data_IF_294733181240
#
_entry.id   IF_294733181240
#
_cell.length_a   1.000
_cell.length_b   1.000
_cell.length_c   1.000
_cell.angle_alpha   90.00
_cell.angle_beta   90.00
_cell.angle_gamma   90.00
#
_symmetry.space_group_name_H-M   'P 1'
#
loop_
_entity.id
_entity.type
_entity.pdbx_description
1 polymer ?
#
# COMPACT_ATOMS: atom_id res chain seq x y z
N UNK A 1 27.71 3.23 -15.27
CA UNK A 1 27.80 3.91 -13.92
C UNK A 1 26.15 4.30 -13.71
N UNK A 2 25.18 4.07 -12.95
CA UNK A 2 24.08 4.12 -13.12
C UNK A 2 23.91 5.32 -12.26
N UNK A 3 23.24 6.00 -12.72
CA UNK A 3 22.81 7.88 -12.00
C UNK A 3 22.37 7.54 -10.46
N UNK A 4 22.99 7.97 -9.78
CA UNK A 4 22.24 7.56 -8.39
C UNK A 4 20.71 8.57 -8.94
N UNK A 5 19.92 7.92 -8.17
CA UNK A 5 18.29 8.68 -8.24
C UNK A 5 18.35 10.01 -7.29
N UNK A 6 17.71 11.26 -7.61
CA UNK A 6 17.29 11.99 -6.35
C UNK A 6 16.24 12.15 -6.68
N UNK A 7 15.62 13.11 -5.59
CA UNK A 7 14.22 12.89 -5.31
C UNK A 7 13.07 13.94 -6.68
N UNK A 8 14.01 14.61 -7.33
CA UNK A 8 13.09 15.60 -8.50
C UNK A 8 13.23 14.65 -9.76
N UNK A 9 13.81 13.57 -9.61
CA UNK A 9 13.44 12.80 -10.89
C UNK A 9 12.27 11.84 -10.80
N UNK A 10 11.45 12.06 -9.68
CA UNK A 10 10.41 11.55 -9.82
C UNK A 10 9.06 12.41 -10.45
N UNK A 11 9.62 14.00 -10.71
CA UNK A 11 8.61 14.75 -11.37
C UNK A 11 9.62 15.40 -13.15
N UNK A 12 10.51 14.47 -13.10
CA UNK A 12 11.56 14.14 -14.99
C UNK A 12 10.36 13.64 -16.14
N UNK A 13 10.07 14.33 -16.82
CA UNK A 13 9.32 13.78 -18.39
C UNK A 13 10.12 12.87 -18.56
N UNK A 14 9.86 12.00 -19.54
CA UNK A 14 10.44 10.83 -20.17
C UNK A 14 10.71 9.78 -19.12
N UNK A 15 10.91 8.81 -19.46
CA UNK A 15 11.78 7.27 -19.45
C UNK A 15 11.40 6.97 -18.42
N UNK A 16 11.80 5.60 -17.36
CA UNK A 16 11.31 4.81 -16.42
C UNK A 16 12.34 5.17 -15.71
N UNK A 17 12.14 5.40 -14.58
CA UNK A 17 13.60 5.63 -13.50
C UNK A 17 14.01 4.49 -12.98
N UNK A 18 13.63 2.75 -12.89
CA UNK A 18 13.49 1.94 -12.21
C UNK A 18 13.55 0.87 -13.42
N UNK A 19 14.63 -0.18 -13.62
CA UNK A 19 14.01 -1.40 -14.13
C UNK A 19 14.75 -2.26 -13.01
N UNK A 20 12.97 -3.00 -12.53
CA UNK A 20 13.41 -4.15 -11.31
C UNK A 20 14.42 -5.51 -12.04
N UNK A 21 14.54 -5.67 -13.32
CA UNK A 21 15.78 -6.36 -14.22
C UNK A 21 16.46 -6.44 -13.69
N UNK A 22 16.77 -4.88 -13.39
CA UNK A 22 18.61 -4.30 -13.17
C UNK A 22 18.87 -4.17 -11.56
N UNK A 23 18.14 -5.20 -10.34
CA UNK A 23 18.25 -4.57 -9.57
C UNK A 23 18.65 -6.23 -9.10
N UNK A 24 19.79 -5.81 -7.85
CA UNK A 24 20.26 -6.97 -7.24
C UNK A 24 19.02 -7.50 -6.49
N UNK A 25 18.31 -8.20 -6.98
CA UNK A 25 17.34 -8.80 -5.50
C UNK A 25 17.57 -9.43 -4.72
N UNK A 26 16.94 -9.33 -3.11
CA UNK A 26 17.39 -10.28 -2.52
C UNK A 26 17.11 -11.48 -2.51
N UNK A 27 18.28 -12.62 -2.54
CA UNK A 27 18.17 -13.68 -2.61
C UNK A 27 16.99 -14.27 -1.14
N UNK A 28 16.24 -15.50 -2.21
CA UNK A 28 15.25 -16.07 -1.59
C UNK A 28 15.97 -17.90 -0.68
N UNK A 29 15.27 -18.01 0.64
CA UNK A 29 15.50 -19.00 1.06
C UNK A 29 15.58 -20.15 0.37
N UNK A 30 16.15 -21.59 0.47
CA UNK A 30 15.72 -22.59 0.07
C UNK A 30 14.26 -23.18 0.43
N UNK A 31 13.14 -23.34 -0.77
CA UNK A 31 13.67 -23.84 -1.83
C UNK A 31 13.57 -23.01 -3.20
N UNK A 32 13.70 -21.95 -2.89
CA UNK A 32 13.50 -20.85 -3.74
C UNK A 32 15.18 -20.13 -4.09
N UNK A 33 15.84 -20.49 -3.21
CA UNK A 33 17.96 -19.94 -3.36
C UNK A 33 18.25 -19.60 -4.52
N UNK A 34 17.37 -20.30 -5.95
CA UNK A 34 18.21 -20.73 -7.06
C UNK A 34 17.46 -19.73 -8.36
N UNK A 35 17.88 -18.38 -8.61
CA UNK A 35 17.03 -17.02 -9.20
C UNK A 35 17.23 -17.57 -10.54
N UNK A 36 17.94 -18.48 -11.21
CA UNK A 36 17.20 -18.67 -12.65
C UNK A 36 16.54 -19.71 -12.59
N UNK A 37 15.69 -20.68 -12.11
CA UNK A 37 14.48 -21.09 -11.80
C UNK A 37 13.37 -20.11 -11.96
N UNK A 38 13.57 -18.76 -11.52
CA UNK A 38 11.90 -17.94 -11.09
C UNK A 38 12.06 -17.18 -13.02
N UNK A 39 10.79 -17.25 -13.20
CA UNK A 39 10.20 -16.34 -14.47
C UNK A 39 10.96 -15.23 -14.65
N UNK A 40 11.59 -14.41 -15.86
CA UNK A 40 11.69 -13.31 -15.45
C UNK A 40 10.41 -12.20 -15.35
N UNK A 41 10.88 -11.48 -15.16
CA UNK A 41 9.38 -10.32 -15.63
C UNK A 41 8.69 -9.88 -16.69
N UNK A 42 7.47 -9.67 -16.15
CA UNK A 42 6.35 -9.60 -18.03
C UNK A 42 6.47 -8.18 -18.15
N UNK A 43 6.99 -7.94 -19.17
CA UNK A 43 7.23 -6.65 -19.77
C UNK A 43 5.35 -6.21 -19.91
N UNK A 44 4.88 -4.69 -18.89
CA UNK A 44 3.54 -4.48 -19.13
C UNK A 44 3.43 -4.13 -20.39
N UNK A 45 2.42 -4.63 -21.31
CA UNK A 45 1.64 -4.07 -23.07
C UNK A 45 1.93 -2.68 -23.43
N UNK A 46 2.40 -2.58 -24.35
CA UNK A 46 2.88 -1.13 -25.02
C UNK A 46 1.45 -0.31 -24.84
N UNK A 47 0.30 -0.86 -24.98
CA UNK A 47 -0.80 -0.40 -24.76
C UNK A 47 -1.12 0.95 -23.37
N UNK A 48 -0.78 -0.69 -22.21
CA UNK A 48 -0.93 -0.04 -21.06
C UNK A 48 0.40 0.75 -20.77
N UNK A 49 1.41 0.97 -21.04
CA UNK A 49 2.53 1.99 -21.09
C UNK A 49 1.74 3.22 -21.39
N UNK A 50 1.17 3.65 -22.87
CA UNK A 50 0.65 4.80 -22.85
C UNK A 50 -0.72 4.89 -22.47
N UNK A 51 -1.18 4.47 -22.02
CA UNK A 51 -2.67 4.37 -21.27
C UNK A 51 -2.48 5.11 -19.82
N UNK A 52 -1.38 4.14 -18.95
CA UNK A 52 -1.01 4.57 -17.41
C UNK A 52 0.06 5.13 -17.09
N UNK A 53 0.45 4.94 -16.06
CA UNK A 53 1.66 5.39 -15.43
C UNK A 53 2.67 3.93 -15.09
N UNK A 54 3.34 3.27 -16.15
CA UNK A 54 4.36 2.63 -16.03
C UNK A 54 5.97 3.01 -15.80
N UNK A 55 6.37 4.50 -15.80
CA UNK A 55 7.09 4.57 -16.20
C UNK A 55 8.11 5.50 -14.43
N UNK A 56 7.05 4.54 -13.62
CA UNK A 56 8.06 4.51 -11.93
C UNK A 56 8.95 3.43 -11.98
N UNK A 57 8.39 2.18 -12.27
CA UNK A 57 9.31 1.04 -12.05
C UNK A 57 9.08 -0.38 -13.72
N UNK A 58 8.36 0.29 -14.53
CA UNK A 58 7.92 -0.57 -15.20
C UNK A 58 6.27 -1.39 -15.58
N UNK A 59 5.70 -0.76 -14.11
CA UNK A 59 4.58 -1.89 -13.82
C UNK A 59 3.52 -0.62 -13.65
N UNK A 60 2.92 -1.27 -13.42
CA UNK A 60 0.92 -0.34 -13.17
C UNK A 60 0.58 -1.17 -12.17
N UNK A 61 0.22 -0.19 -10.89
CA UNK A 61 -0.06 -0.56 -9.70
C UNK A 61 -1.64 0.06 -9.25
N UNK A 62 -1.85 0.88 -10.47
CA UNK A 62 -2.91 1.70 -9.88
C UNK A 62 -3.86 1.90 -11.26
N UNK A 63 -4.40 0.56 -11.92
CA UNK A 63 -5.05 0.36 -12.70
C UNK A 63 -6.23 1.58 -13.53
N UNK A 64 -6.81 2.25 -12.50
CA UNK A 64 -7.87 3.33 -12.57
C UNK A 64 -7.18 4.50 -13.17
N UNK A 65 -5.60 4.52 -12.77
CA UNK A 65 -4.66 5.99 -13.08
C UNK A 65 -4.43 5.80 -14.82
N UNK A 66 -5.13 6.94 -15.19
CA UNK A 66 -4.99 7.35 -16.78
C UNK A 66 -4.38 8.14 -17.03
N UNK A 67 -3.60 8.48 -17.81
CA UNK A 67 -2.68 9.23 -18.58
C UNK A 67 -3.95 10.29 -18.81
N UNK A 68 -3.66 11.89 -18.46
CA UNK A 68 -4.72 12.78 -18.93
C UNK A 68 -4.46 13.04 -20.45
N UNK A 69 -6.09 13.27 -21.16
CA UNK A 69 -5.77 13.42 -22.78
C UNK A 69 -5.34 15.07 -23.57
N UNK A 70 -5.22 15.53 -22.35
CA UNK A 70 -4.88 17.51 -22.89
C UNK A 70 -4.29 18.08 -21.79
N UNK A 71 -3.84 19.09 -22.09
CA UNK A 71 -3.17 19.97 -20.89
C UNK A 71 -4.56 20.23 -19.92
N UNK A 72 -5.10 20.59 -20.23
CA UNK A 72 -6.06 21.20 -18.84
C UNK A 72 -6.91 20.34 -18.52
N UNK A 73 -7.15 18.97 -18.88
CA UNK A 73 -7.26 17.77 -17.94
C UNK A 73 -6.26 16.88 -16.99
N UNK A 74 -4.52 17.64 -17.60
CA UNK A 74 -3.17 17.47 -16.25
C UNK A 74 -3.40 18.62 -15.57
N UNK A 75 -3.44 19.75 -15.75
CA UNK A 75 -4.00 21.01 -14.44
C UNK A 75 -5.31 20.68 -13.96
N UNK A 76 -6.19 20.28 -14.33
CA UNK A 76 -7.31 19.73 -13.30
C UNK A 76 -7.24 18.58 -12.34
N UNK A 77 -6.23 17.59 -12.58
CA UNK A 77 -5.65 16.37 -11.94
C UNK A 77 -5.16 17.21 -11.00
N UNK A 78 -3.90 17.83 -11.62
CA UNK A 78 -3.01 17.86 -10.56
C UNK A 78 -3.31 19.03 -9.57
N UNK A 79 -4.73 20.22 -9.57
CA UNK A 79 -5.56 21.49 -8.87
C UNK A 79 -5.85 19.78 -7.96
N UNK A 80 -6.76 19.27 -8.22
CA UNK A 80 -7.49 17.97 -7.47
C UNK A 80 -6.23 17.54 -6.49
N UNK A 81 -5.37 17.09 -7.24
CA UNK A 81 -4.39 16.44 -5.94
C UNK A 81 -4.10 17.35 -5.04
N UNK A 82 -3.86 18.99 -5.65
CA UNK A 82 -3.20 19.98 -4.30
C UNK A 82 -4.33 20.10 -3.51
N UNK A 83 -5.85 20.20 -4.39
CA UNK A 83 -6.79 20.22 -2.98
C UNK A 83 -7.21 18.98 -2.04
N UNK A 84 -6.72 17.57 -2.49
CA UNK A 84 -6.58 16.51 -1.83
C UNK A 84 -5.53 16.52 -0.65
N UNK A 85 -4.42 17.32 -0.97
CA UNK A 85 -3.46 17.76 -0.20
C UNK A 85 -4.18 18.28 1.01
N UNK A 86 -4.37 19.57 0.71
CA UNK A 86 -4.78 20.12 1.49
C UNK A 86 -6.21 19.63 2.58
N UNK A 87 -6.80 19.00 2.20
CA UNK A 87 -7.87 18.13 2.74
C UNK A 87 -6.95 17.44 3.69
N UNK A 88 -6.74 16.22 3.24
CA UNK A 88 -5.61 15.59 4.28
C UNK A 88 -4.61 16.54 5.56
N UNK A 89 -4.31 17.39 4.98
CA UNK A 89 -3.86 18.54 6.33
C UNK A 89 -4.88 19.27 6.85
N UNK A 90 -6.35 19.44 6.65
CA UNK A 90 -6.95 20.09 7.11
C UNK A 90 -7.52 19.39 8.50
N UNK A 91 -7.73 19.74 10.01
CA UNK A 91 -8.61 19.10 10.95
C UNK A 91 -10.08 19.06 10.69
N UNK A 92 -10.39 19.28 9.39
CA UNK A 92 -12.21 19.31 9.43
C UNK A 92 -12.54 18.19 8.84
N UNK A 93 -11.52 17.41 7.80
CA UNK A 93 -11.17 16.04 6.97
C UNK A 93 -10.06 15.00 7.92
N UNK A 94 -9.36 15.59 8.10
CA UNK A 94 -8.25 14.53 8.66
C UNK A 94 -8.26 14.42 10.51
N UNK A 95 -9.05 15.28 11.05
CA UNK A 95 -8.23 15.34 12.76
C UNK A 95 -7.76 13.92 13.34
N UNK A 96 -8.49 13.12 13.22
CA UNK A 96 -7.91 11.61 13.91
C UNK A 96 -6.73 11.46 13.50
N UNK A 97 -6.26 11.62 12.14
CA UNK A 97 -4.47 11.36 11.41
C UNK A 97 -3.70 12.72 11.52
N UNK A 98 -4.62 13.84 11.75
CA UNK A 98 -3.71 15.06 11.34
C UNK A 98 -2.38 15.47 12.39
N UNK A 99 -2.53 14.89 13.96
CA UNK A 99 -1.70 15.26 14.48
C UNK A 99 -0.44 13.99 14.77
N UNK A 100 -0.48 12.75 14.44
CA UNK A 100 0.22 11.64 13.73
C UNK A 100 1.13 12.37 12.08
N UNK A 101 -0.01 12.62 11.25
CA UNK A 101 0.53 12.87 10.11
C UNK A 101 1.55 13.94 10.08
N UNK A 102 1.00 14.98 10.80
CA UNK A 102 2.09 16.43 10.73
C UNK A 102 3.26 16.44 11.31
N UNK A 103 3.34 15.98 12.73
CA UNK A 103 4.74 15.14 13.60
C UNK A 103 5.88 14.55 12.41
N UNK A 104 5.55 12.92 11.48
CA UNK A 104 5.86 12.31 10.63
C UNK A 104 6.25 13.45 9.69
N UNK A 105 5.61 14.51 9.29
CA UNK A 105 5.63 15.48 7.82
C UNK A 105 7.07 16.41 8.61
N UNK A 106 7.32 16.37 9.82
CA UNK A 106 7.85 17.68 10.48
C UNK A 106 9.52 17.22 10.96
N UNK A 107 9.09 15.97 11.88
CA UNK A 107 10.27 15.30 12.60
C UNK A 107 11.03 14.44 12.34
N UNK A 108 11.09 14.41 10.90
CA UNK A 108 12.33 13.11 10.05
C UNK A 108 13.79 13.36 10.31
N UNK A 109 14.63 13.15 11.19
CA UNK A 109 15.73 13.52 11.43
C UNK A 109 16.60 13.18 9.82
N UNK A 110 15.93 12.36 9.11
CA UNK A 110 16.42 11.16 8.25
C UNK A 110 17.78 10.44 8.27
N UNK A 111 17.59 9.57 9.96
CA UNK A 111 18.58 8.95 9.68
C UNK A 111 18.16 7.13 9.52
N UNK A 112 17.18 7.09 8.63
CA UNK A 112 17.53 5.85 7.51
C UNK A 112 16.88 4.41 8.60
N UNK A 113 16.94 4.78 9.99
CA UNK A 113 16.36 3.54 10.68
C UNK A 113 15.34 2.62 9.91
N UNK A 114 14.22 3.19 9.75
CA UNK A 114 13.00 2.54 8.98
C UNK A 114 13.13 2.13 8.01
N UNK A 115 14.32 1.87 7.06
CA UNK A 115 14.51 0.96 5.90
C UNK A 115 15.49 -0.08 5.95
N UNK A 116 15.78 -0.47 6.65
CA UNK A 116 16.50 -1.97 7.38
C UNK A 116 15.05 -2.74 7.46
N UNK A 117 13.98 -2.40 8.32
CA UNK A 117 12.69 -2.95 8.73
C UNK A 117 11.37 -3.10 7.74
N UNK A 118 11.91 -1.99 6.63
CA UNK A 118 11.28 -2.41 5.24
C UNK A 118 11.30 -3.41 4.08
N UNK A 119 10.91 -4.46 4.21
CA UNK A 119 10.96 -5.61 3.58
C UNK A 119 10.96 -5.53 1.82
N UNK A 120 10.08 -4.02 1.17
CA UNK A 120 10.32 -3.57 -0.12
C UNK A 120 11.80 -3.20 -0.70
N UNK A 121 11.82 -2.38 0.55
CA UNK A 121 13.34 -1.97 0.10
C UNK A 121 14.89 -2.55 0.69
N UNK A 122 14.67 -3.83 1.46
CA UNK A 122 15.94 -4.79 1.69
C UNK A 122 15.32 -6.02 -0.05
N UNK A 123 14.65 -6.22 -0.51
CA UNK A 123 13.71 -7.57 -1.37
C UNK A 123 14.70 -6.42 -2.55
N UNK A 124 14.28 -4.98 -3.07
CA UNK A 124 15.17 -4.84 -3.79
C UNK A 124 16.56 -4.44 -4.52
N UNK A 125 17.22 -5.16 -3.04
CA UNK A 125 18.77 -4.59 -3.44
C UNK A 125 18.98 -3.33 -2.75
N UNK A 126 17.98 -2.84 -1.88
CA UNK A 126 18.42 -1.61 -1.54
C UNK A 126 18.23 -0.40 -2.50
N UNK A 127 17.56 -0.40 -3.04
CA UNK A 127 17.52 0.21 -4.25
C UNK A 127 16.84 1.36 -3.50
N UNK A 128 17.41 2.88 -3.82
CA UNK A 128 16.86 4.02 -3.57
C UNK A 128 15.62 4.45 -3.36
N UNK A 129 14.67 4.51 -4.60
CA UNK A 129 13.22 4.43 -4.97
C UNK A 129 12.64 3.72 -4.19
N UNK A 130 12.62 2.25 -3.56
CA UNK A 130 12.23 1.60 -2.45
C UNK A 130 12.38 2.35 -1.44
N UNK A 131 12.90 3.02 -0.76
CA UNK A 131 13.37 3.68 0.46
C UNK A 131 12.20 3.91 1.34
N UNK A 132 11.60 3.61 2.19
CA UNK A 132 10.63 4.55 2.85
C UNK A 132 10.33 5.85 3.07
N UNK A 133 11.65 6.99 3.31
CA UNK A 133 11.62 8.35 3.28
C UNK A 133 11.87 8.57 1.56
N UNK A 134 12.02 7.98 1.19
CA UNK A 134 12.41 8.36 -0.35
C UNK A 134 10.76 9.39 -1.00
N UNK A 135 9.34 8.38 -1.06
CA UNK A 135 8.03 8.59 -0.79
C UNK A 135 8.06 9.65 0.15
N UNK A 136 7.91 9.57 1.37
CA UNK A 136 7.48 10.66 2.59
C UNK A 136 8.55 11.83 2.32
N UNK A 137 9.61 11.91 1.71
CA UNK A 137 10.53 13.34 1.38
C UNK A 137 9.89 13.94 0.19
N UNK A 138 9.25 13.05 -1.21
CA UNK A 138 8.56 13.78 -2.19
C UNK A 138 7.81 14.18 -1.49
N UNK A 139 6.77 13.87 -0.69
CA UNK A 139 5.33 14.61 -0.42
C UNK A 139 5.77 15.31 0.56
N UNK A 140 6.92 15.48 1.69
CA UNK A 140 7.24 16.49 2.47
C UNK A 140 7.62 17.81 1.43
N UNK A 141 7.90 17.47 0.31
CA UNK A 141 8.52 18.98 -0.23
C UNK A 141 7.46 19.52 -1.09
N UNK A 142 6.47 18.38 -1.31
CA UNK A 142 5.21 18.99 -2.15
C UNK A 142 4.17 19.95 -1.26
N UNK A 143 4.41 18.94 0.12
CA UNK A 143 3.42 20.20 1.39
C UNK A 143 4.23 21.35 1.55
N UNK A 144 5.39 21.24 1.85
CA UNK A 144 6.05 22.88 2.14
C UNK A 144 5.84 23.43 0.77
N UNK A 145 6.22 22.99 -0.06
CA UNK A 145 5.80 24.22 -1.44
C UNK A 145 4.25 24.61 -1.80
N UNK A 146 3.26 23.61 -1.49
CA UNK A 146 2.10 24.09 -2.06
C UNK A 146 1.10 24.94 -1.28
N UNK A 147 1.50 24.08 0.02
CA UNK A 147 0.74 24.09 1.31
C UNK A 147 0.94 25.17 2.15
N UNK A 148 1.76 25.63 2.42
CA UNK A 148 2.64 26.61 3.55
C UNK A 148 2.93 27.89 2.41
N UNK A 149 2.70 28.96 3.30
CA UNK A 149 2.08 30.14 3.17
C UNK A 149 3.82 30.58 2.72
N UNK A 150 4.86 30.49 3.39
CA UNK A 150 6.60 30.98 2.34
C UNK A 150 6.92 29.79 1.40
N UNK A 151 6.61 28.81 1.44
CA UNK A 151 6.46 28.00 -0.03
C UNK A 151 6.70 28.14 -1.20
N UNK A 152 5.71 28.64 -1.66
CA UNK A 152 4.74 29.18 -2.94
C UNK A 152 6.19 30.39 -3.28
N UNK A 153 6.58 30.79 -2.44
CA UNK A 153 7.36 32.09 -2.85
C UNK A 153 9.43 31.72 -2.26
N UNK A 154 9.75 31.53 -1.43
CA UNK A 154 10.69 30.70 -0.82
C UNK A 154 10.89 29.17 -1.02
N UNK A 155 10.11 28.28 -1.96
CA UNK A 155 10.74 26.69 -2.06
C UNK A 155 11.59 26.12 -1.75
N UNK A 156 12.65 26.95 -3.20
CA UNK A 156 14.22 26.44 -2.69
C UNK A 156 14.87 26.61 -1.67
N UNK A 157 14.69 27.85 -1.03
CA UNK A 157 15.29 28.33 0.53
C UNK A 157 14.40 27.00 1.67
N UNK A 158 13.05 26.94 1.77
CA UNK A 158 12.60 26.11 2.42
C UNK A 158 12.79 24.22 2.63
N UNK A 159 13.51 23.94 1.40
CA UNK A 159 13.43 22.59 0.98
C UNK A 159 13.01 22.07 0.05
N UNK A 160 11.50 22.74 -0.83
CA UNK A 160 10.62 22.61 -1.36
C UNK A 160 10.66 22.19 -2.77
N UNK A 161 11.79 22.34 -3.53
CA UNK A 161 12.23 22.27 -5.31
C UNK A 161 11.61 20.89 -5.18
N UNK A 162 10.75 21.08 -5.87
CA UNK A 162 10.08 20.01 -6.92
C UNK A 162 8.66 20.75 -7.12
N UNK A 163 8.68 20.75 -8.38
CA UNK A 163 7.56 21.23 -9.68
C UNK A 163 6.44 19.75 -9.91
N UNK A 164 5.85 19.97 -9.43
CA UNK A 164 4.68 18.93 -9.14
C UNK A 164 3.99 19.41 -11.02
N UNK A 165 4.20 17.53 -11.60
CA UNK A 165 3.23 17.43 -12.82
C UNK A 165 2.36 16.59 -13.18
N UNK A 166 2.00 15.97 -13.72
CA UNK A 166 1.16 14.72 -13.94
C UNK A 166 2.51 13.46 -13.77
N UNK A 167 3.31 13.50 -14.34
CA UNK A 167 4.54 12.17 -14.10
C UNK A 167 4.69 12.17 -12.99
N UNK A 168 5.26 13.24 -12.16
CA UNK A 168 5.06 13.09 -10.63
C UNK A 168 4.42 12.80 -9.73
N UNK A 169 3.01 13.10 -9.95
CA UNK A 169 1.75 13.43 -8.94
C UNK A 169 1.71 11.14 -9.59
N UNK A 170 1.60 11.06 -10.30
CA UNK A 170 1.36 9.65 -10.77
C UNK A 170 2.77 8.44 -10.45
N UNK A 171 3.52 9.14 -10.39
CA UNK A 171 4.71 7.88 -9.81
C UNK A 171 4.71 8.07 -8.44
N UNK A 172 3.93 8.92 -7.74
CA UNK A 172 3.67 9.13 -6.11
C UNK A 172 2.58 7.92 -5.84
N UNK A 173 2.08 8.27 -6.97
CA UNK A 173 0.62 7.65 -6.43
C UNK A 173 0.91 5.88 -6.62
N UNK A 174 1.67 5.49 -7.69
CA UNK A 174 2.18 3.96 -7.94
C UNK A 174 3.05 3.76 -6.62
N UNK A 175 4.23 4.65 -6.22
CA UNK A 175 5.29 4.67 -5.10
C UNK A 175 4.50 4.53 -4.28
N UNK A 176 3.15 5.16 -3.82
CA UNK A 176 2.12 4.67 -2.35
C UNK A 176 1.86 3.45 -2.40
N UNK A 177 1.81 2.92 -3.27
CA UNK A 177 0.91 1.48 -3.43
C UNK A 177 2.13 0.47 -3.26
N UNK A 178 3.71 0.56 -3.67
CA UNK A 178 4.61 -0.43 -3.09
C UNK A 178 4.91 -0.85 -1.94
N UNK A 179 4.37 0.56 -1.15
CA UNK A 179 4.24 0.50 0.44
C UNK A 179 2.94 -0.81 0.62
N UNK A 180 3.38 -2.03 1.64
CA UNK A 180 1.90 -2.72 2.37
C UNK A 180 1.63 -2.17 3.29
N UNK A 181 1.72 -0.98 3.59
CA UNK A 181 1.56 -0.37 5.05
C UNK A 181 1.62 -1.21 6.14
N UNK A 182 2.31 -2.22 6.23
CA UNK A 182 2.86 -2.59 7.23
C UNK A 182 3.74 -2.54 8.75
N UNK A 183 3.43 -0.78 9.06
CA UNK A 183 4.21 -0.58 9.88
C UNK A 183 5.29 -0.37 10.49
N UNK A 184 5.98 -1.36 9.91
CA UNK A 184 7.13 -1.61 10.39
C UNK A 184 8.11 -0.48 10.79
N UNK A 185 8.37 0.26 9.93
CA UNK A 185 8.99 1.56 9.63
C UNK A 185 8.56 2.56 10.63
N UNK A 186 7.53 2.32 11.52
CA UNK A 186 6.97 3.14 12.89
C UNK A 186 7.34 2.71 13.90
N UNK A 187 7.55 1.11 14.13
CA UNK A 187 7.67 0.60 15.17
C UNK A 187 9.65 0.51 15.39
N UNK A 188 9.95 0.87 14.69
CA UNK A 188 11.50 0.98 14.52
C UNK A 188 12.10 2.32 14.86
N UNK A 189 11.11 3.31 14.21
CA UNK A 189 11.22 4.78 14.32
C UNK A 189 12.07 5.49 15.63
N UNK A 190 12.74 6.14 15.86
CA UNK A 190 13.36 6.30 17.59
C UNK A 190 12.38 7.45 17.97
N UNK A 191 11.51 7.95 16.50
CA UNK A 191 10.84 9.36 17.03
C UNK A 191 9.28 8.76 16.84
N UNK A 192 9.28 7.63 16.51
CA UNK A 192 7.70 7.44 16.45
C UNK A 192 7.10 7.40 15.00
N UNK A 193 7.90 8.06 14.00
CA UNK A 193 7.18 8.76 12.87
C UNK A 193 6.79 7.64 11.80
N UNK A 194 5.88 7.86 11.25
CA UNK A 194 4.87 6.56 10.48
C UNK A 194 5.19 6.58 8.68
N UNK A 195 6.30 6.16 8.14
CA UNK A 195 6.09 6.55 6.71
C UNK A 195 4.38 5.81 6.04
N UNK A 196 4.48 4.57 6.53
CA UNK A 196 3.07 3.88 6.44
C UNK A 196 2.14 4.92 6.16
N UNK A 197 1.96 5.44 7.31
CA UNK A 197 0.81 6.85 7.53
C UNK A 197 0.76 7.54 6.36
N UNK A 198 2.64 8.18 6.18
CA UNK A 198 2.14 8.87 4.92
C UNK A 198 2.45 8.65 3.24
N UNK A 199 2.16 7.35 3.32
CA UNK A 199 1.76 6.33 2.33
C UNK A 199 0.53 6.24 2.18
N UNK A 200 -0.68 6.05 2.63
CA UNK A 200 -1.43 5.75 3.29
C UNK A 200 -2.55 7.55 2.63
N UNK A 201 -2.24 8.26 3.54
CA UNK A 201 -2.51 9.43 3.03
C UNK A 201 -2.63 9.99 1.73
N UNK A 202 -1.06 9.83 1.11
CA UNK A 202 -1.12 9.71 -0.29
C UNK A 202 -2.09 9.11 -1.18
N UNK A 203 -2.38 7.64 -0.66
CA UNK A 203 -3.21 6.72 -1.04
C UNK A 203 -5.13 7.28 -1.59
N UNK A 204 -4.76 8.11 0.16
CA UNK A 204 -5.84 8.86 0.74
C UNK A 204 -6.69 10.39 -0.76
N UNK A 205 -5.74 11.04 -0.75
CA UNK A 205 -5.94 12.03 -1.89
C UNK A 205 -6.27 11.20 -2.83
N UNK A 206 -5.80 10.48 -3.37
CA UNK A 206 -6.09 9.29 -5.12
C UNK A 206 -7.55 9.15 -4.30
N UNK A 207 -7.89 8.62 -3.68
CA UNK A 207 -9.11 7.83 -3.74
C UNK A 207 -9.90 8.28 -3.26
N UNK A 208 -10.50 9.40 -2.40
CA UNK A 208 -10.97 10.19 -2.10
C UNK A 208 -11.46 11.28 -2.89
N UNK A 209 -10.35 12.11 -3.12
CA UNK A 209 -10.31 13.19 -3.81
C UNK A 209 -10.55 13.46 -5.20
N UNK A 210 -9.57 12.37 -6.36
CA UNK A 210 -9.68 11.80 -7.19
C UNK A 210 -10.50 10.98 -7.81
N UNK A 211 -10.93 9.67 -6.94
CA UNK A 211 -11.76 8.69 -7.52
C UNK A 211 -10.75 7.75 -7.87
N UNK A 212 -9.79 7.98 -7.75
CA UNK A 212 -8.65 7.05 -8.11
C UNK A 212 -8.31 6.04 -6.80
N UNK A 213 -7.98 4.64 -7.64
CA UNK A 213 -7.55 3.96 -6.57
C UNK A 213 -7.75 2.18 -7.62
N UNK A 214 -6.78 1.32 -7.26
CA UNK A 214 -6.51 0.32 -7.89
C UNK A 214 -7.73 -0.69 -7.15
N UNK A 215 -8.64 -1.37 -8.79
CA UNK A 215 -9.72 -1.89 -8.73
C UNK A 215 -9.83 -2.91 -7.99
N UNK A 216 -8.60 -4.07 -7.91
CA UNK A 216 -8.54 -5.40 -6.86
C UNK A 216 -8.90 -5.14 -5.39
N UNK A 217 -8.10 -3.42 -5.18
CA UNK A 217 -7.78 -3.54 -4.06
C UNK A 217 -9.51 -2.64 -3.35
N UNK A 218 -10.39 -1.83 -3.88
CA UNK A 218 -11.28 -0.92 -3.65
C UNK A 218 -12.83 -1.24 -4.53
N UNK A 219 -12.67 -1.54 -5.58
CA UNK A 219 -13.86 -2.02 -6.05
C UNK A 219 -14.41 -3.79 -5.70
N UNK A 220 -13.41 -4.08 -5.54
CA UNK A 220 -13.26 -5.70 -6.02
C UNK A 220 -12.87 -6.78 -4.36
N UNK A 221 -12.32 -5.30 -3.67
CA UNK A 221 -11.92 -5.94 -2.39
C UNK A 221 -13.07 -4.51 -0.86
N UNK A 222 -12.53 -3.55 -0.94
CA UNK A 222 -13.13 -3.02 -0.15
C UNK A 222 -15.37 -2.71 -0.11
N UNK A 223 -15.13 -2.33 -1.15
CA UNK A 223 -17.10 -2.21 -1.49
C UNK A 223 -17.62 -3.45 -1.59
N UNK A 224 -16.74 -4.92 -1.78
CA UNK A 224 -17.57 -5.57 -2.41
C UNK A 224 -17.27 -6.12 -0.41
N UNK A 225 -16.76 -6.18 0.41
CA UNK A 225 -17.04 -6.28 1.68
C UNK A 225 -17.61 -5.33 2.58
N UNK A 226 -18.21 -4.53 1.94
CA UNK A 226 -19.14 -3.21 2.72
C UNK A 226 -20.73 -3.56 1.73
N UNK A 227 -21.05 -4.34 1.01
CA UNK A 227 -21.54 -5.21 0.02
C UNK A 227 -21.99 -6.37 0.95
N UNK A 228 -21.43 -7.04 1.22
CA UNK A 228 -21.38 -8.61 1.12
C UNK A 228 -21.04 -8.80 2.89
N UNK A 229 -20.57 -8.59 3.38
CA UNK A 229 -19.54 -9.11 4.51
C UNK A 229 -18.02 -9.44 4.50
N UNK A 230 -17.72 -9.71 3.19
CA UNK A 230 -16.36 -10.37 3.19
C UNK A 230 -15.97 -10.15 1.58
N UNK A 231 -14.46 -10.11 1.87
CA UNK A 231 -13.33 -9.45 0.62
C UNK A 231 -12.85 -10.40 -0.02
N UNK A 232 -13.78 -11.80 -0.05
CA UNK A 232 -13.64 -12.79 -1.23
C UNK A 232 -15.11 -12.60 -1.59
N UNK A 233 -16.32 -11.82 -1.22
CA UNK A 233 -17.84 -12.36 -1.35
C UNK A 233 -18.31 -13.50 -1.18
N UNK A 234 -17.75 -13.86 -0.18
CA UNK A 234 -18.23 -15.24 0.71
C UNK A 234 -19.65 -14.77 0.99
N UNK A 235 -21.05 -15.01 0.73
CA UNK A 235 -22.01 -14.82 1.54
C UNK A 235 -22.49 -15.79 2.89
N UNK A 236 -22.87 -14.94 3.68
CA UNK A 236 -22.97 -16.36 5.19
C UNK A 236 -23.69 -17.77 4.99
N UNK A 237 -24.51 -17.99 4.04
CA UNK A 237 -24.82 -19.31 3.61
C UNK A 237 -23.87 -20.36 3.69
N UNK A 238 -23.05 -19.70 2.72
CA UNK A 238 -21.55 -20.52 1.96
C UNK A 238 -20.70 -20.63 3.15
N UNK A 239 -20.51 -19.44 3.81
CA UNK A 239 -20.01 -19.89 5.45
C UNK A 239 -20.15 -21.21 6.22
N UNK A 240 -22.21 -20.67 6.34
CA UNK A 240 -22.08 -21.91 6.99
C UNK A 240 -22.05 -23.30 6.67
N UNK A 241 -21.92 -23.76 5.19
CA UNK A 241 -21.41 -24.92 4.05
C UNK A 241 -20.42 -25.19 4.63
N UNK A 242 -19.19 -24.14 4.48
CA UNK A 242 -17.81 -24.59 4.61
C UNK A 242 -17.83 -24.91 6.36
N UNK A 243 -18.34 -24.17 7.52
CA UNK A 243 -18.15 -24.18 8.34
C UNK A 243 -18.54 -26.15 8.60
N UNK A 244 -19.85 -26.38 8.36
CA UNK A 244 -20.29 -27.61 8.68
C UNK A 244 -19.22 -29.07 7.91
N UNK A 245 -18.57 -28.63 6.48
CA UNK A 245 -17.32 -29.40 6.37
C UNK A 245 -16.47 -29.30 7.27
N UNK A 246 -16.12 -28.42 7.66
CA UNK A 246 -14.33 -28.29 8.40
C UNK A 246 -15.44 -29.38 9.64
N UNK A 247 -16.30 -29.21 10.28
CA UNK A 247 -17.12 -29.88 11.27
C UNK A 247 -17.10 -31.41 11.59
N UNK A 248 -17.26 -31.42 10.12
CA UNK A 248 -17.59 -33.00 9.38
C UNK A 248 -15.82 -33.77 9.67
N UNK A 249 -15.33 -32.88 9.18
CA UNK A 249 -13.64 -33.21 8.67
C UNK A 249 -13.05 -33.17 10.25
N UNK A 250 -13.22 -32.72 11.17
CA UNK A 250 -12.87 -32.93 12.50
C UNK A 250 -13.14 -33.76 12.87
N UNK A 251 -14.75 -34.41 12.93
CA UNK A 251 -15.29 -35.22 13.38
C UNK A 251 -14.61 -36.63 12.58
N UNK A 252 -14.45 -37.13 11.45
CA UNK A 252 -13.46 -38.26 10.72
C UNK A 252 -11.99 -38.19 11.27
N UNK A 253 -11.75 -37.09 11.38
CA UNK A 253 -9.93 -36.96 12.04
C UNK A 253 -9.79 -37.72 13.12
N UNK A 254 -10.39 -36.84 14.60
CA UNK A 254 -10.31 -36.83 15.79
C UNK A 254 -11.37 -37.60 16.79
N UNK A 255 -12.32 -37.98 15.58
CA UNK A 255 -13.56 -38.90 16.49
C UNK A 255 -14.54 -37.59 17.35
N UNK A 256 -14.02 -36.54 17.41
CA UNK A 256 -14.81 -35.15 18.30
C UNK A 256 -15.56 -35.00 17.45
N UNK A 257 -17.08 -34.38 17.65
CA UNK A 257 -17.65 -33.59 17.19
C UNK A 257 -17.67 -32.28 18.02
N UNK A 258 -17.09 -31.35 16.85
CA UNK A 258 -16.51 -30.10 17.50
C UNK A 258 -17.43 -29.01 16.78
N UNK A 259 -18.22 -27.94 17.19
CA UNK A 259 -18.94 -27.23 16.64
C UNK A 259 -18.45 -25.76 17.12
N UNK A 260 -18.80 -24.94 15.33
CA UNK A 260 -17.84 -23.79 15.35
C UNK A 260 -19.09 -22.43 16.23
N UNK A 261 -18.85 -21.71 16.91
CA UNK A 261 -19.41 -21.14 17.91
C UNK A 261 -20.06 -20.07 17.10
N UNK A 262 -20.94 -19.09 16.52
CA UNK A 262 -21.14 -17.84 15.47
C UNK A 262 -21.72 -16.92 16.70
N UNK A 263 -21.36 -16.32 16.10
CA UNK A 263 -22.44 -14.98 16.58
C UNK A 263 -22.60 -15.12 18.45
N UNK A 264 -21.88 -15.85 19.02
CA UNK A 264 -22.34 -16.30 20.31
C UNK A 264 -21.93 -15.05 21.34
N UNK A 265 -23.50 -14.49 21.36
CA UNK A 265 -23.70 -13.31 22.74
C UNK A 265 -22.42 -13.89 24.35
N UNK A 266 -21.51 -12.87 24.57
CA UNK A 266 -20.53 -13.48 25.83
C UNK A 266 -19.96 -14.34 25.95
N UNK A 267 -19.12 -14.07 24.48
CA UNK A 267 -17.93 -15.32 24.09
C UNK A 267 -16.57 -14.29 25.25
N UNK A 268 -15.73 -15.06 25.33
CA UNK A 268 -14.54 -14.61 25.84
C UNK A 268 -13.67 -14.09 24.68
N UNK A 269 -13.48 -15.01 23.54
CA UNK A 269 -12.97 -14.73 22.83
C UNK A 269 -13.39 -14.39 21.11
N UNK A 270 -12.80 -13.49 20.75
CA UNK A 270 -13.35 -13.57 19.08
C UNK A 270 -12.61 -12.90 18.13
N UNK A 271 -12.26 -14.67 17.55
CA UNK A 271 -11.69 -14.97 16.41
C UNK A 271 -12.02 -14.93 15.37
N UNK A 272 -11.18 -13.80 14.51
CA UNK A 272 -11.32 -13.47 13.14
C UNK A 272 -10.28 -14.18 12.53
N UNK A 273 -10.58 -15.42 10.99
CA UNK A 273 -9.54 -15.89 9.91
C UNK A 273 -10.01 -15.02 8.76
N UNK A 274 -9.02 -14.88 7.89
CA UNK A 274 -8.72 -14.18 6.68
C UNK A 274 -10.29 -14.63 6.03
N UNK A 275 -10.82 -14.39 5.32
CA UNK A 275 -12.14 -14.95 3.85
C UNK A 275 -11.82 -16.18 3.69
N UNK A 276 -10.02 -15.94 3.26
CA UNK A 276 -10.19 -17.46 2.14
C UNK A 276 -9.45 -18.66 3.22
N UNK A 277 -9.15 -18.33 4.68
CA UNK A 277 -8.61 -19.46 5.29
C UNK A 277 -9.92 -20.35 4.97
N UNK A 278 -11.44 -19.69 5.11
CA UNK A 278 -12.53 -21.14 5.13
C UNK A 278 -12.83 -22.14 3.49
N UNK A 279 -11.58 -21.21 2.77
CA UNK A 279 -12.04 -21.75 1.33
C UNK A 279 -10.83 -22.57 0.29
N UNK A 280 -9.45 -22.25 0.93
CA UNK A 280 -8.55 -22.71 0.64
C UNK A 280 -7.77 -23.29 2.08
N UNK A 281 -7.59 -22.99 2.74
CA UNK A 281 -7.01 -24.01 3.89
C UNK A 281 -7.84 -24.09 5.02
N UNK A 282 -9.19 -24.95 4.89
CA UNK A 282 -9.78 -25.18 6.06
C UNK A 282 -9.26 -26.16 6.93
N UNK A 283 -7.96 -26.72 7.34
CA UNK A 283 -7.36 -26.84 8.33
C UNK A 283 -6.92 -25.80 9.31
N UNK A 284 -6.86 -24.69 9.10
CA UNK A 284 -6.42 -23.66 9.90
C UNK A 284 -7.72 -23.24 10.56
N UNK A 285 -8.70 -23.02 9.98
CA UNK A 285 -9.90 -22.39 11.15
C UNK A 285 -10.19 -23.89 11.96
N UNK A 286 -9.93 -25.21 11.68
CA UNK A 286 -10.45 -26.27 12.17
C UNK A 286 -9.49 -26.33 13.79
N UNK A 287 -8.15 -26.25 13.32
CA UNK A 287 -6.78 -26.01 14.49
C UNK A 287 -7.45 -25.32 15.77
N UNK A 288 -7.89 -24.16 15.25
CA UNK A 288 -8.39 -23.47 16.28
C UNK A 288 -9.07 -23.85 17.04
N UNK A 289 -10.84 -24.08 16.60
CA UNK A 289 -12.07 -25.03 17.04
C UNK A 289 -11.12 -26.01 17.49
N UNK A 290 -10.40 -26.98 17.49
CA UNK A 290 -10.35 -28.24 18.38
C UNK A 290 -9.12 -27.43 19.54
N UNK A 291 -7.98 -26.57 19.67
CA UNK A 291 -7.49 -26.02 20.77
C UNK A 291 -8.48 -25.28 21.41
N UNK A 292 -9.44 -24.56 21.02
CA UNK A 292 -10.33 -23.86 22.29
C UNK A 292 -11.45 -24.86 22.96
N UNK A 293 -11.82 -26.03 22.06
CA UNK A 293 -12.66 -26.85 22.81
C UNK A 293 -12.07 -27.97 23.69
N UNK A 294 -10.34 -28.03 23.42
CA UNK A 294 -9.78 -28.66 24.01
C UNK A 294 -9.36 -27.60 25.77
N UNK A 295 -9.84 -26.30 25.63
CA UNK A 295 -9.35 -25.19 26.99
C UNK A 295 -10.42 -24.68 27.58
N UNK A 296 -11.58 -24.88 26.87
CA UNK A 296 -13.29 -24.21 27.63
C UNK A 296 -13.36 -25.61 28.20
#
# INVERSE_FOLDING_TARGET
>A
MNRKLRLQDICQSGGQLVNPEELELMPLPYPYDAPDLEPSFVPVKDSWREKHCASLDGFVGIDTLVRPENKADEEKMVQSFLRGMEKVLSEETNRSWLQPLLLSLEYCAKCNTCSDACHTFVASGRHELYRPIFRSEVFRRLVKKYQTTGGRLLAAFVGGDLELNWVGMARLGELAYRCNLCRRCAQTCPLGLDNALIAREIRKIFSQELGIAPKPLHEKGTMLQLQTGSSTGITKPALLDMLEFIEEDIEEKTGKKIKFPLDKKGADILLTHNAGEFMAWPENPAAFAILFEAVS
#
